data_IF_972364197429
#
_entry.id   IF_972364197429
#
_cell.length_a   1.000
_cell.length_b   1.000
_cell.length_c   1.000
_cell.angle_alpha   90.00
_cell.angle_beta   90.00
_cell.angle_gamma   90.00
#
_symmetry.space_group_name_H-M   'P 1'
#
loop_
_entity.id
_entity.type
_entity.pdbx_description
1 polymer ?
#
# COMPACT_ATOMS: atom_id res chain seq x y z
N UNK A 1 -2.64 -7.71 20.04
CA UNK A 1 -2.86 -6.63 20.11
C UNK A 1 -3.98 -6.37 19.12
N UNK A 2 -5.09 -5.50 19.42
CA UNK A 2 -5.54 -4.74 18.31
C UNK A 2 -4.80 -3.07 17.61
N UNK A 3 -5.43 -3.70 16.51
CA UNK A 3 -4.77 -2.65 16.03
C UNK A 3 -5.31 -1.24 16.16
N UNK A 4 -6.51 -0.67 17.18
CA UNK A 4 -7.27 0.51 17.55
C UNK A 4 -6.48 0.53 19.13
N UNK A 5 -5.40 -0.53 19.91
CA UNK A 5 -4.46 -0.38 20.72
C UNK A 5 -3.15 -0.08 20.29
N UNK A 6 -2.75 -0.33 18.54
CA UNK A 6 -1.42 0.63 17.98
C UNK A 6 -1.75 1.76 17.80
N UNK A 7 -2.98 1.94 17.41
CA UNK A 7 -3.63 3.64 16.88
C UNK A 7 -3.41 4.48 18.13
N UNK A 8 -3.94 3.99 19.61
CA UNK A 8 -3.50 5.16 20.93
C UNK A 8 -2.59 4.88 21.45
N UNK A 9 -1.77 3.70 21.59
CA UNK A 9 -0.52 3.95 22.06
C UNK A 9 0.61 5.44 21.48
N UNK A 10 0.71 5.99 22.86
CA UNK A 10 1.90 7.43 23.15
C UNK A 10 3.10 6.37 22.68
N UNK A 11 3.59 5.37 22.70
CA UNK A 11 4.98 5.10 22.60
C UNK A 11 4.80 4.78 21.42
N UNK A 12 4.33 4.51 20.20
CA UNK A 12 4.30 4.24 18.92
C UNK A 12 4.00 5.11 18.08
N UNK A 13 3.72 6.36 18.72
CA UNK A 13 3.31 7.78 18.01
C UNK A 13 4.79 8.48 17.69
N UNK A 14 4.57 8.85 16.36
CA UNK A 14 6.09 9.66 16.11
C UNK A 14 7.42 8.56 15.44
N UNK A 15 6.97 7.40 15.73
CA UNK A 15 8.41 6.81 15.45
C UNK A 15 8.47 6.50 13.51
N UNK A 16 10.08 6.81 13.18
CA UNK A 16 10.25 6.58 12.16
C UNK A 16 10.58 5.49 11.36
N UNK A 17 9.21 4.62 11.83
CA UNK A 17 8.60 2.79 11.04
C UNK A 17 8.15 3.18 10.51
N UNK A 18 7.46 2.17 9.38
CA UNK A 18 5.98 2.35 9.54
C UNK A 18 5.65 1.14 10.03
N UNK A 19 4.46 0.95 10.67
CA UNK A 19 3.98 -0.11 12.04
C UNK A 19 2.60 -0.53 11.14
N UNK A 20 2.98 -1.86 11.10
CA UNK A 20 1.75 -2.91 11.06
C UNK A 20 1.34 -3.94 12.11
N UNK A 21 0.58 -4.70 11.67
CA UNK A 21 0.52 -5.87 12.83
C UNK A 21 0.32 -7.17 11.85
N UNK A 22 1.03 -8.25 12.09
CA UNK A 22 1.23 -9.88 12.03
C UNK A 22 -0.13 -10.67 12.53
N UNK A 23 -0.29 -11.43 12.30
CA UNK A 23 -1.31 -12.71 12.57
C UNK A 23 -1.29 -13.31 14.09
N UNK A 24 -0.33 -13.13 14.62
CA UNK A 24 -0.23 -13.37 15.96
C UNK A 24 -0.65 -11.79 17.05
N UNK A 25 -0.78 -10.73 16.60
CA UNK A 25 -0.51 -9.60 16.98
C UNK A 25 -0.03 -8.91 17.44
N UNK A 26 1.30 -9.08 16.75
CA UNK A 26 2.53 -8.48 17.19
C UNK A 26 2.98 -7.37 15.89
N UNK A 27 3.70 -6.18 16.80
CA UNK A 27 3.96 -4.90 16.28
C UNK A 27 5.52 -5.85 15.32
N UNK A 28 4.75 -4.91 13.81
CA UNK A 28 6.14 -5.11 12.89
C UNK A 28 6.85 -3.63 12.22
N UNK A 29 8.02 -3.75 12.65
CA UNK A 29 8.12 -2.40 12.22
C UNK A 29 9.07 -2.22 10.94
N UNK A 30 8.87 -1.48 10.31
CA UNK A 30 10.10 -1.45 8.76
C UNK A 30 10.62 0.26 9.00
N UNK A 31 11.74 0.41 8.47
CA UNK A 31 12.20 1.56 8.58
C UNK A 31 12.09 2.39 7.18
N UNK A 32 11.26 3.82 7.53
CA UNK A 32 11.38 4.33 6.12
C UNK A 32 12.91 5.44 5.90
N UNK A 33 13.37 5.63 4.36
CA UNK A 33 14.13 6.30 4.00
C UNK A 33 13.72 7.34 3.02
N UNK A 34 14.45 8.10 2.83
CA UNK A 34 14.70 9.77 2.31
C UNK A 34 13.82 9.16 0.80
N UNK A 35 14.40 8.24 0.02
CA UNK A 35 13.98 7.50 -1.59
C UNK A 35 13.14 6.73 -1.13
N UNK A 36 12.11 5.93 -0.25
CA UNK A 36 11.24 5.46 -0.14
C UNK A 36 10.29 6.81 0.31
N UNK A 37 10.58 7.48 1.18
CA UNK A 37 9.06 8.82 0.77
C UNK A 37 9.17 9.51 -0.15
N UNK A 38 10.25 10.03 -1.17
CA UNK A 38 10.35 10.65 -2.43
C UNK A 38 9.17 9.86 -3.15
N UNK A 39 9.53 8.59 -3.56
CA UNK A 39 8.76 7.69 -4.33
C UNK A 39 7.34 7.96 -3.93
N UNK A 40 7.40 7.79 -2.74
CA UNK A 40 6.00 7.90 -1.82
C UNK A 40 5.07 8.99 -2.58
N UNK A 41 5.56 10.15 -2.52
CA UNK A 41 5.01 11.52 -3.12
C UNK A 41 4.86 11.02 -4.32
N UNK A 42 5.91 11.07 -5.19
CA UNK A 42 5.90 10.80 -6.52
C UNK A 42 4.56 10.18 -7.15
N UNK A 43 4.77 8.61 -6.47
CA UNK A 43 3.30 7.85 -6.71
C UNK A 43 1.91 8.69 -6.36
N UNK A 44 1.97 9.11 -5.30
CA UNK A 44 0.78 9.71 -5.05
C UNK A 44 0.16 10.57 -5.99
N UNK A 45 1.25 11.88 -6.06
CA UNK A 45 0.64 12.79 -7.49
C UNK A 45 0.54 12.46 -8.31
N UNK A 46 1.51 11.23 -8.95
CA UNK A 46 1.02 10.20 -10.48
C UNK A 46 -0.21 10.10 -10.05
N UNK A 47 -0.48 9.31 -9.17
CA UNK A 47 -2.44 8.81 -9.17
C UNK A 47 -3.54 9.56 -9.27
N UNK A 48 -3.05 10.99 -8.31
CA UNK A 48 -3.56 12.19 -7.84
C UNK A 48 -4.38 13.12 -8.80
N UNK A 49 -3.02 12.91 -10.35
CA UNK A 49 -3.27 13.48 -10.96
C UNK A 49 -3.55 12.95 -12.62
N UNK A 50 -3.34 11.87 -12.22
CA UNK A 50 -3.79 11.02 -14.19
C UNK A 50 -5.25 10.40 -13.89
N UNK A 51 -6.18 10.38 -12.50
CA UNK A 51 -7.46 9.58 -12.95
C UNK A 51 -8.17 10.37 -11.27
N UNK A 52 -9.33 10.63 -11.84
CA UNK A 52 -10.28 10.89 -10.89
C UNK A 52 -10.55 9.78 -9.46
N UNK A 53 -10.70 9.88 -8.35
CA UNK A 53 -10.75 9.55 -7.00
C UNK A 53 -9.92 10.26 -6.23
N UNK A 54 -9.79 9.14 -5.19
CA UNK A 54 -8.75 9.54 -3.88
C UNK A 54 -7.47 9.09 -3.88
N UNK A 55 -6.57 9.80 -3.02
CA UNK A 55 -5.14 8.82 -2.99
C UNK A 55 -4.86 9.19 -1.40
N UNK A 56 -4.46 7.53 -0.75
CA UNK A 56 -3.65 8.09 0.90
C UNK A 56 -2.34 7.22 0.93
N UNK A 57 -1.71 7.71 1.70
CA UNK A 57 -0.29 7.38 2.17
C UNK A 57 -0.63 6.42 3.47
N UNK A 58 0.34 5.61 3.98
CA UNK A 58 -0.09 5.00 4.85
C UNK A 58 -1.68 4.16 4.83
N UNK A 59 -2.36 3.66 3.89
CA UNK A 59 -3.47 2.53 3.58
C UNK A 59 -3.50 1.65 4.66
N UNK A 60 -4.00 1.25 5.62
CA UNK A 60 -4.22 0.22 6.46
C UNK A 60 -5.65 -0.53 6.10
N UNK A 61 -4.96 -1.64 6.29
CA UNK A 61 -6.02 -2.53 5.90
C UNK A 61 -6.37 -4.41 6.36
N UNK A 62 -7.59 -3.71 7.29
CA UNK A 62 -8.09 -5.69 7.55
C UNK A 62 -7.65 -6.57 6.65
N UNK A 63 -6.07 -7.77 6.82
CA UNK A 63 -6.14 -8.21 5.69
C UNK A 63 -6.62 -9.86 6.94
N UNK A 64 -6.68 -11.30 6.14
CA UNK A 64 -6.57 -12.48 6.60
C UNK A 64 -5.42 -12.77 7.56
N UNK A 65 -4.37 -11.71 7.71
CA UNK A 65 -3.27 -11.79 8.42
C UNK A 65 -3.21 -10.46 9.37
N UNK A 66 -4.38 -10.25 9.54
CA UNK A 66 -4.54 -8.96 10.70
C UNK A 66 -3.95 -7.62 9.70
N UNK A 67 -3.40 -6.38 10.38
CA UNK A 67 -3.97 -5.40 9.64
C UNK A 67 -2.32 -5.30 8.93
N UNK A 68 -2.65 -4.71 7.14
CA UNK A 68 -1.22 -4.69 6.56
C UNK A 68 -1.49 -2.78 6.28
N UNK A 69 0.01 -2.44 5.66
CA UNK A 69 -0.22 -0.67 5.81
C UNK A 69 0.37 -0.52 4.22
N UNK A 70 -0.99 -0.26 3.58
CA UNK A 70 -0.02 0.08 1.76
C UNK A 70 0.60 1.03 1.76
N UNK A 71 1.94 1.57 1.21
CA UNK A 71 2.73 2.83 1.27
C UNK A 71 1.67 3.49 0.73
N UNK A 72 1.23 3.46 -0.83
CA UNK A 72 -0.10 4.25 -1.33
C UNK A 72 -1.02 3.31 -1.59
N UNK A 73 -2.22 4.59 -1.85
CA UNK A 73 -3.34 3.50 -2.63
C UNK A 73 -4.22 4.72 -3.31
N UNK A 74 -4.80 4.52 -4.32
CA UNK A 74 -6.07 4.80 -5.03
C UNK A 74 -6.93 4.13 -5.22
N UNK A 75 -7.86 4.99 -4.56
CA UNK A 75 -9.66 4.66 -3.89
C UNK A 75 -10.54 5.25 -5.19
N UNK A 76 -11.20 5.10 -6.11
CA UNK A 76 -12.52 5.60 -6.79
C UNK A 76 -12.91 6.08 -6.08
N UNK A 77 -14.13 6.82 -6.62
CA UNK A 77 -15.31 8.28 -5.95
C UNK A 77 -15.97 6.87 -5.10
N UNK A 78 -16.62 5.72 -5.79
CA UNK A 78 -17.57 4.84 -5.58
C UNK A 78 -17.07 4.35 -4.41
N UNK A 79 -15.18 3.59 -4.34
CA UNK A 79 -14.86 3.15 -2.99
C UNK A 79 -14.97 4.01 -2.03
N UNK A 80 -14.62 5.18 -1.87
CA UNK A 80 -15.30 6.21 -0.81
C UNK A 80 -16.22 6.41 -0.67
N UNK A 81 -17.43 6.38 -1.31
CA UNK A 81 -18.72 6.38 -0.78
C UNK A 81 -18.94 5.33 -0.17
N UNK A 82 -18.46 4.07 -0.86
CA UNK A 82 -18.77 2.76 0.16
C UNK A 82 -18.11 2.84 1.70
N UNK A 83 -17.11 2.90 1.51
CA UNK A 83 -15.77 2.60 2.74
C UNK A 83 -15.71 4.14 3.19
N UNK A 84 -16.08 5.15 3.08
CA UNK A 84 -15.42 6.16 3.52
C UNK A 84 -14.15 6.41 4.00
N UNK A 85 -13.94 6.64 5.28
CA UNK A 85 -12.36 7.02 5.93
C UNK A 85 -12.08 5.97 6.97
N UNK A 86 -12.54 4.87 6.89
CA UNK A 86 -12.47 4.24 7.99
C UNK A 86 -11.52 3.68 7.85
N UNK A 87 -11.07 3.35 9.40
CA UNK A 87 -9.11 2.45 9.62
C UNK A 87 -9.86 1.56 10.77
N UNK A 88 -8.95 0.35 10.67
CA UNK A 88 -8.60 0.04 8.96
C UNK A 88 -9.77 -0.29 8.25
N UNK A 89 -9.67 0.20 6.84
CA UNK A 89 -10.64 -0.69 6.20
C UNK A 89 -10.71 -1.95 5.86
N UNK A 90 -12.10 -2.64 5.44
CA UNK A 90 -12.17 -3.88 5.53
C UNK A 90 -12.21 -4.12 3.85
N UNK A 91 -12.07 -3.59 3.55
CA UNK A 91 -12.08 -3.35 1.94
C UNK A 91 -10.82 -2.98 1.30
N UNK A 92 -10.15 -3.39 0.67
CA UNK A 92 -9.00 -2.78 0.25
C UNK A 92 -9.75 -1.71 -1.29
N UNK A 93 -8.76 -0.65 -1.36
CA UNK A 93 -9.24 0.26 -2.15
C UNK A 93 -8.18 -0.38 -3.64
N UNK A 94 -9.14 -0.21 -4.89
CA UNK A 94 -9.02 -0.73 -6.10
C UNK A 94 -7.53 -0.83 -5.94
N UNK A 95 -6.38 0.30 -5.91
CA UNK A 95 -5.19 0.10 -6.22
C UNK A 95 -3.94 0.29 -4.58
N UNK A 96 -3.47 -0.85 -4.13
CA UNK A 96 -2.18 -0.85 -3.30
C UNK A 96 -0.92 -0.95 -3.85
N UNK A 97 -0.09 0.26 -3.19
CA UNK A 97 1.04 0.16 -3.68
C UNK A 97 2.06 -0.06 -2.46
N UNK A 98 3.41 -0.92 -2.70
CA UNK A 98 4.20 -1.03 -1.86
C UNK A 98 5.73 -0.81 -2.38
N UNK A 99 5.97 -0.01 -1.24
CA UNK A 99 7.45 0.59 -2.20
C UNK A 99 8.33 -0.34 -1.63
N UNK A 100 9.67 -1.18 -2.27
CA UNK A 100 10.48 -2.03 -1.37
C UNK A 100 12.35 -1.57 -1.55
N UNK A 101 12.65 -2.04 -0.60
CA UNK A 101 14.17 -2.25 -0.69
C UNK A 101 14.49 -3.50 -1.23
N UNK A 102 15.88 -3.52 -1.73
CA UNK A 102 16.44 -4.82 -1.48
C UNK A 102 16.23 -5.53 -0.98
N UNK A 103 16.12 -5.42 0.68
CA UNK A 103 16.49 -6.22 2.11
C UNK A 103 15.34 -6.64 1.89
N UNK A 104 13.79 -6.53 1.31
CA UNK A 104 12.68 -7.14 1.53
C UNK A 104 12.49 -8.32 1.08
N UNK A 105 12.24 -9.75 1.77
CA UNK A 105 11.80 -10.47 1.91
C UNK A 105 11.04 -11.02 0.89
N UNK A 106 11.62 -11.72 -0.27
CA UNK A 106 10.50 -11.99 -1.08
C UNK A 106 8.88 -12.92 -1.09
N UNK A 107 9.07 -13.26 -0.89
CA UNK A 107 7.67 -14.39 0.18
C UNK A 107 7.15 -13.59 1.00
N UNK A 108 7.48 -12.84 1.45
CA UNK A 108 7.03 -11.34 2.10
C UNK A 108 6.09 -10.45 1.62
N UNK A 109 6.87 -9.97 0.32
CA UNK A 109 6.18 -9.27 -1.04
C UNK A 109 5.19 -9.75 -1.41
N UNK A 110 5.69 -11.08 -1.71
CA UNK A 110 4.45 -12.22 -2.74
C UNK A 110 3.37 -12.41 -1.72
N UNK A 111 3.19 -12.14 -0.51
CA UNK A 111 1.80 -12.39 0.20
C UNK A 111 1.44 -11.30 0.28
N UNK A 112 1.77 -10.45 0.99
CA UNK A 112 1.11 -9.15 0.58
C UNK A 112 0.69 -8.62 -0.44
N UNK A 113 0.82 -9.33 -1.51
CA UNK A 113 0.35 -9.16 -2.63
C UNK A 113 -1.09 -9.54 -2.31
N UNK A 114 -1.10 -10.86 -2.62
CA UNK A 114 -1.85 -11.79 -2.57
C UNK A 114 -3.25 -11.41 -1.19
N UNK A 115 -2.53 -10.56 -0.12
CA UNK A 115 -3.59 -10.60 0.66
C UNK A 115 -4.47 -9.11 0.33
N UNK A 116 -3.11 -7.89 -0.76
CA UNK A 116 -4.65 -6.83 -0.61
C UNK A 116 -5.53 -7.23 -2.12
N UNK A 117 -5.42 -8.36 -2.78
CA UNK A 117 -6.21 -8.58 -3.55
C UNK A 117 -7.14 -9.87 -3.15
N UNK A 118 -6.79 -10.05 -1.81
CA UNK A 118 -7.99 -11.18 -1.61
C UNK A 118 -9.16 -10.11 -0.95
N UNK A 119 -8.54 -8.89 -0.48
CA UNK A 119 -9.22 -7.66 0.18
C UNK A 119 -10.18 -7.13 -1.07
N UNK A 120 -10.05 -7.09 -2.12
CA UNK A 120 -10.68 -6.33 -3.50
C UNK A 120 -10.19 -5.46 -4.11
N UNK A 121 -8.93 -5.69 -3.84
CA UNK A 121 -7.71 -4.54 -4.20
C UNK A 121 -7.63 -5.62 -5.89
N UNK A 122 -7.36 -4.38 -6.72
CA UNK A 122 -7.87 -4.99 -8.28
C UNK A 122 -6.42 -4.60 -8.82
N UNK A 123 -5.43 -4.08 -8.82
CA UNK A 123 -3.96 -4.03 -8.80
C UNK A 123 -3.07 -4.07 -7.52
N UNK A 124 -2.13 -4.42 -7.61
CA UNK A 124 -1.19 -4.25 -6.29
C UNK A 124 0.00 -4.07 -7.07
N UNK A 125 0.87 -2.58 -7.13
CA UNK A 125 1.79 -1.84 -7.66
C UNK A 125 3.23 -1.99 -6.57
N UNK A 126 4.21 -2.71 -7.03
CA UNK A 126 5.43 -3.09 -6.28
C UNK A 126 6.42 -2.32 -6.96
N UNK A 127 6.94 -1.13 -6.04
CA UNK A 127 7.88 -0.03 -6.47
C UNK A 127 9.24 -0.52 -6.13
N UNK A 128 10.14 -0.47 -6.64
CA UNK A 128 11.37 -0.67 -6.27
C UNK A 128 12.09 0.69 -5.66
N UNK A 129 12.92 0.83 -4.76
CA UNK A 129 13.61 2.06 -4.60
C UNK A 129 14.96 2.40 -6.05
N UNK A 130 14.86 1.95 -7.11
CA UNK A 130 15.06 2.55 -8.11
C UNK A 130 13.96 3.35 -8.74
N UNK A 131 13.17 2.94 -8.26
CA UNK A 131 11.53 3.45 -8.86
C UNK A 131 10.69 2.63 -9.90
N UNK A 132 11.40 1.61 -10.19
CA UNK A 132 10.91 0.78 -11.42
C UNK A 132 9.37 0.21 -10.65
N UNK A 133 8.84 0.17 -11.03
CA UNK A 133 7.25 -0.42 -11.08
C UNK A 133 7.10 -1.69 -11.57
N UNK A 134 6.21 -2.71 -10.76
CA UNK A 134 5.47 -4.39 -11.36
C UNK A 134 4.18 -3.85 -10.89
N UNK A 135 3.15 -4.66 -12.19
CA UNK A 135 1.96 -4.10 -11.71
C UNK A 135 1.37 -6.06 -11.55
N UNK A 136 0.60 -5.75 -10.52
CA UNK A 136 0.04 -7.83 -10.06
C UNK A 136 -1.88 -7.31 -10.23
N UNK A 137 -2.21 -8.39 -10.80
CA UNK A 137 -3.76 -8.72 -10.38
C UNK A 137 -4.18 -10.08 -10.35
N UNK A 138 -5.17 -10.44 -9.94
CA UNK A 138 -5.32 -11.62 -9.78
C UNK A 138 -5.12 -12.53 -11.00
N UNK A 139 -4.87 -12.33 -11.97
CA UNK A 139 -4.18 -13.00 -13.05
C UNK A 139 -2.82 -13.30 -13.18
N UNK A 140 -1.91 -12.37 -11.92
CA UNK A 140 -0.42 -12.67 -11.71
C UNK A 140 -0.13 -11.01 -12.31
N UNK A 141 1.01 -11.62 -12.57
CA UNK A 141 2.00 -10.18 -13.12
C UNK A 141 1.41 -9.64 -14.53
N UNK A 142 1.08 -8.31 -14.59
CA UNK A 142 0.67 -7.60 -15.37
C UNK A 142 1.92 -6.43 -16.24
N UNK A 143 1.80 -6.48 -17.50
CA UNK A 143 2.82 -5.58 -17.99
C UNK A 143 1.75 -3.67 -18.58
N UNK A 144 1.12 -3.90 -17.98
CA UNK A 144 -0.35 -2.54 -17.86
C UNK A 144 -1.08 -2.33 -16.91
N UNK A 145 -1.46 -1.25 -16.17
CA UNK A 145 -2.45 -0.86 -15.74
C UNK A 145 -3.74 -0.69 -15.86
N UNK A 146 -4.64 -1.43 -15.72
CA UNK A 146 -6.32 -1.36 -16.10
C UNK A 146 -6.58 0.11 -15.84
N UNK A 147 -6.18 1.03 -14.70
CA UNK A 147 -6.61 2.06 -14.36
C UNK A 147 -5.57 3.51 -14.53
N UNK A 148 -4.38 3.03 -15.31
CA UNK A 148 -3.84 4.33 -15.21
C UNK A 148 -2.95 3.91 -16.50
N UNK A 149 -3.01 4.19 -18.09
CA UNK A 149 -3.03 4.22 -19.00
C UNK A 149 -1.27 4.30 -19.59
N UNK A 150 -0.56 5.39 -18.84
CA UNK A 150 0.08 6.39 -19.10
C UNK A 150 1.09 6.02 -17.51
N UNK A 151 1.35 5.20 -17.12
CA UNK A 151 1.96 4.86 -15.53
C UNK A 151 2.92 4.23 -16.05
N UNK A 152 4.18 5.44 -16.24
CA UNK A 152 5.80 4.82 -16.15
C UNK A 152 6.12 3.47 -15.98
N UNK A 153 6.93 3.07 -16.38
CA UNK A 153 8.09 1.63 -16.05
C UNK A 153 8.93 2.07 -15.17
N UNK A 154 8.97 3.43 -15.07
CA UNK A 154 10.41 3.94 -13.68
C UNK A 154 9.83 5.33 -13.42
N UNK A 155 9.51 5.64 -11.97
CA UNK A 155 9.67 7.06 -11.37
C UNK A 155 11.33 7.20 -11.41
N UNK A 156 11.03 8.71 -12.02
CA UNK A 156 12.58 9.12 -12.15
C UNK A 156 12.53 9.93 -10.16
N UNK A 157 13.94 9.87 -9.74
CA UNK A 157 14.24 10.00 -8.43
C UNK A 157 15.34 10.95 -8.79
#
# INVERSE_FOLDING_TARGET
MQWSEVLNDPSLKNLPYKIELNEYGQIVMSPASNKHGLLQAEIAFFLRNNRQGKVLTECSIETSKSVKVADVAWGSIDFFQRNGIDTPYQQAPEICVEIISPSNYQPEIKEKIRLYLDKGAREVWVCSENGEVEIYNKAGKSDNSAFFENLPKKFEI
#
